data_IF_675832874975
#
_entry.id   IF_675832874975
#
_cell.length_a   1.000
_cell.length_b   1.000
_cell.length_c   1.000
_cell.angle_alpha   90.00
_cell.angle_beta   90.00
_cell.angle_gamma   90.00
#
_symmetry.space_group_name_H-M   'P 1'
#
loop_
_entity.id
_entity.type
_entity.pdbx_description
1 polymer ?
#
# COMPACT_ATOMS: atom_id res chain seq x y z
N UNK A 1 -31.87 -23.82 6.02
CA UNK A 1 -31.19 -23.02 4.88
C UNK A 1 -32.35 -21.96 4.04
N UNK A 2 -31.59 -20.57 4.56
CA UNK A 2 -32.16 -19.85 3.99
C UNK A 2 -31.27 -19.14 2.73
N UNK A 3 -31.79 -19.35 1.89
CA UNK A 3 -31.36 -18.94 0.87
C UNK A 3 -30.93 -17.27 0.76
N UNK A 4 -29.76 -16.99 0.46
CA UNK A 4 -29.18 -16.10 0.29
C UNK A 4 -30.17 -15.19 -0.44
N UNK A 5 -30.78 -14.04 -0.62
CA UNK A 5 -30.80 -13.26 -1.82
C UNK A 5 -29.87 -12.71 -2.49
N UNK A 6 -29.38 -12.91 -3.66
CA UNK A 6 -28.44 -12.54 -4.01
C UNK A 6 -29.28 -10.33 -4.41
N UNK A 7 -28.52 -10.07 -2.94
CA UNK A 7 -28.78 -8.72 -3.56
C UNK A 7 -28.15 -8.20 -5.15
N UNK A 8 -28.88 -7.81 -5.84
CA UNK A 8 -27.93 -7.38 -7.12
C UNK A 8 -27.60 -5.98 -6.40
N UNK A 9 -26.33 -5.95 -7.42
CA UNK A 9 -25.16 -4.97 -6.80
C UNK A 9 -25.50 -3.84 -7.70
N UNK A 10 -25.96 -2.12 -7.22
CA UNK A 10 -26.57 -0.56 -7.16
C UNK A 10 -25.00 0.09 -7.41
N UNK A 11 -24.89 1.01 -8.15
CA UNK A 11 -24.01 2.10 -8.05
C UNK A 11 -24.15 3.65 -8.59
N UNK A 12 -23.58 4.24 -8.17
CA UNK A 12 -23.79 5.48 -9.15
C UNK A 12 -22.68 6.19 -9.31
N UNK A 13 -22.03 6.68 -10.25
CA UNK A 13 -20.84 7.07 -10.34
C UNK A 13 -20.94 8.36 -11.63
N UNK A 14 -19.90 9.58 -11.35
CA UNK A 14 -20.32 10.76 -11.61
C UNK A 14 -18.71 11.41 -11.31
N UNK A 15 -18.95 12.70 -12.10
CA UNK A 15 -17.36 13.29 -12.06
C UNK A 15 -17.21 14.98 -11.82
N UNK A 16 -18.45 15.30 -9.99
CA UNK A 16 -18.32 16.53 -9.46
C UNK A 16 -17.08 16.83 -9.68
N UNK A 17 -16.80 18.45 -9.85
CA UNK A 17 -16.02 19.76 -9.40
C UNK A 17 -14.60 18.74 -9.79
N UNK A 18 -13.92 18.39 -10.90
CA UNK A 18 -13.25 17.84 -11.23
C UNK A 18 -12.55 16.72 -9.76
N UNK A 19 -13.26 16.16 -9.55
CA UNK A 19 -13.04 14.31 -8.68
C UNK A 19 -13.99 13.58 -9.79
N UNK A 20 -13.65 12.32 -9.13
CA UNK A 20 -14.74 11.01 -9.66
C UNK A 20 -14.76 10.39 -8.37
N UNK A 21 -16.35 10.24 -8.13
CA UNK A 21 -16.75 10.12 -6.78
C UNK A 21 -17.60 8.70 -7.53
N UNK A 22 -18.00 7.84 -6.55
CA UNK A 22 -18.48 6.57 -6.56
C UNK A 22 -19.23 6.07 -5.73
N UNK A 23 -20.32 5.62 -5.44
CA UNK A 23 -21.22 5.01 -4.45
C UNK A 23 -21.55 3.72 -4.97
N UNK A 24 -21.46 2.96 -4.16
CA UNK A 24 -22.11 1.31 -4.24
C UNK A 24 -22.60 0.59 -3.18
N UNK A 25 -23.41 0.06 -3.49
CA UNK A 25 -23.89 -1.23 -2.46
C UNK A 25 -22.84 -2.10 -2.24
N UNK A 26 -21.97 -2.58 -3.01
CA UNK A 26 -20.92 -3.38 -2.60
C UNK A 26 -19.37 -3.27 -3.24
N UNK A 27 -18.80 -3.77 -2.40
CA UNK A 27 -17.17 -4.12 -2.40
C UNK A 27 -16.54 -4.00 -4.11
N UNK A 28 -15.73 -3.79 -4.72
CA UNK A 28 -15.14 -4.27 -6.14
C UNK A 28 -14.10 -5.19 -5.45
N UNK A 29 -14.43 -6.38 -5.81
CA UNK A 29 -13.10 -7.25 -5.75
C UNK A 29 -12.15 -7.87 -6.42
N UNK A 30 -11.27 -8.20 -6.68
CA UNK A 30 -10.49 -8.22 -7.40
C UNK A 30 -10.39 -9.06 -9.02
N UNK A 31 -11.40 -9.60 -8.77
CA UNK A 31 -12.01 -10.45 -10.39
C UNK A 31 -13.84 -10.15 -10.01
N UNK A 32 -13.93 -8.72 -10.80
CA UNK A 32 -15.51 -8.85 -10.02
C UNK A 32 -16.54 -9.00 -11.36
N UNK A 33 -17.81 -9.66 -11.04
CA UNK A 33 -18.78 -10.25 -12.00
C UNK A 33 -19.90 -9.34 -12.22
N UNK A 34 -20.92 -9.38 -13.13
CA UNK A 34 -22.06 -8.95 -13.63
C UNK A 34 -22.30 -7.71 -12.93
N UNK A 35 -22.59 -6.98 -12.31
CA UNK A 35 -22.93 -5.59 -11.92
C UNK A 35 -21.50 -5.11 -11.19
N UNK A 36 -21.20 -5.58 -10.29
CA UNK A 36 -19.99 -4.84 -9.68
C UNK A 36 -18.49 -4.83 -10.40
N UNK A 37 -18.50 -5.91 -11.98
CA UNK A 37 -17.78 -5.31 -13.17
C UNK A 37 -18.20 -4.42 -13.96
N UNK A 38 -19.49 -3.93 -13.92
CA UNK A 38 -19.61 -2.77 -14.84
C UNK A 38 -19.44 -1.33 -14.05
N UNK A 39 -19.68 -1.38 -12.13
CA UNK A 39 -19.04 -0.15 -11.28
C UNK A 39 -17.73 -0.42 -11.81
N UNK A 40 -16.64 -1.33 -11.63
CA UNK A 40 -15.48 -1.29 -11.82
C UNK A 40 -14.55 -0.30 -13.26
N UNK A 41 -15.67 -1.07 -14.17
CA UNK A 41 -15.62 -0.49 -15.42
C UNK A 41 -16.06 1.31 -15.65
N UNK A 42 -16.95 1.78 -15.10
CA UNK A 42 -17.80 3.38 -14.84
C UNK A 42 -16.53 3.48 -14.30
N UNK A 43 -16.11 3.15 -13.30
CA UNK A 43 -14.99 4.17 -12.24
C UNK A 43 -13.78 4.10 -12.82
N UNK A 44 -13.34 2.84 -13.69
CA UNK A 44 -11.98 3.21 -14.04
C UNK A 44 -12.12 3.72 -15.70
N UNK A 45 -13.20 4.27 -16.20
CA UNK A 45 -13.60 4.92 -17.21
C UNK A 45 -13.13 6.61 -16.85
N UNK A 46 -13.59 6.82 -16.44
CA UNK A 46 -14.05 8.38 -15.51
C UNK A 46 -12.66 8.68 -14.97
N UNK A 47 -11.93 7.92 -14.11
CA UNK A 47 -10.61 7.93 -13.79
C UNK A 47 -9.35 8.07 -14.81
N UNK A 48 -10.26 8.09 -15.56
CA UNK A 48 -8.88 8.11 -17.03
C UNK A 48 -9.71 9.34 -17.66
N UNK A 49 -10.38 10.01 -17.62
CA UNK A 49 -11.08 11.20 -18.05
C UNK A 49 -10.80 12.66 -17.39
N UNK A 50 -10.48 11.91 -15.56
CA UNK A 50 -9.95 13.03 -14.89
C UNK A 50 -8.56 13.53 -14.81
N UNK A 51 -7.55 12.57 -15.55
CA UNK A 51 -6.40 12.92 -15.70
C UNK A 51 -5.90 13.64 -17.20
N UNK A 52 -7.33 13.93 -18.02
CA UNK A 52 -7.54 14.77 -19.32
C UNK A 52 -7.20 15.98 -18.75
N UNK A 53 -8.23 16.46 -17.83
CA UNK A 53 -9.00 17.52 -17.81
C UNK A 53 -8.11 18.66 -16.73
N UNK A 54 -6.72 18.53 -16.85
CA UNK A 54 -5.87 18.86 -15.94
C UNK A 54 -6.30 20.50 -15.16
N UNK A 55 -6.22 20.25 -13.85
CA UNK A 55 -6.17 21.57 -13.19
C UNK A 55 -4.67 22.23 -13.16
N UNK A 56 -4.49 23.05 -12.97
CA UNK A 56 -2.93 24.37 -12.90
C UNK A 56 -1.59 23.66 -11.84
N UNK A 57 -2.04 22.66 -11.80
CA UNK A 57 -0.81 22.46 -11.36
C UNK A 57 0.52 21.96 -12.01
N UNK A 58 1.79 22.07 -11.74
CA UNK A 58 2.86 22.03 -12.46
C UNK A 58 2.90 20.27 -12.41
N UNK A 59 3.42 19.74 -13.48
CA UNK A 59 3.48 17.78 -13.59
C UNK A 59 4.21 17.29 -12.21
N UNK A 60 5.58 18.16 -12.32
CA UNK A 60 6.06 17.46 -11.59
C UNK A 60 5.94 17.46 -10.04
N UNK A 61 4.20 18.27 -9.32
CA UNK A 61 3.63 18.16 -7.78
C UNK A 61 2.43 17.88 -8.48
N UNK A 62 1.74 17.47 -9.00
CA UNK A 62 0.54 16.63 -9.35
C UNK A 62 0.38 15.27 -8.23
N UNK A 63 -0.33 15.40 -7.37
CA UNK A 63 -0.96 14.05 -6.65
C UNK A 63 -2.22 13.59 -7.29
N UNK A 64 -2.23 12.05 -7.23
CA UNK A 64 -2.93 11.30 -7.26
C UNK A 64 -3.91 11.09 -5.93
N UNK A 65 -4.79 11.58 -6.21
CA UNK A 65 -5.27 11.18 -4.39
C UNK A 65 -6.66 10.43 -4.71
N UNK A 66 -6.68 9.08 -3.98
CA UNK A 66 -7.77 8.31 -4.04
C UNK A 66 -8.34 7.80 -2.51
N UNK A 67 -9.33 7.96 -2.45
CA UNK A 67 -10.23 7.68 -0.95
C UNK A 67 -11.34 6.38 -0.43
N UNK A 68 -11.42 5.68 -0.19
CA UNK A 68 -12.31 4.43 -0.03
C UNK A 68 -13.04 4.60 1.53
N UNK A 69 -14.42 4.80 1.59
CA UNK A 69 -14.75 4.60 3.24
C UNK A 69 -15.84 3.50 2.92
N UNK A 70 -15.93 2.89 4.21
CA UNK A 70 -16.48 1.84 4.30
C UNK A 70 -16.86 1.26 5.70
N UNK A 71 -17.47 0.90 6.44
CA UNK A 71 -17.79 0.05 8.12
C UNK A 71 -18.08 -1.35 7.47
N UNK A 72 -18.04 -1.67 6.52
CA UNK A 72 -18.42 -3.29 6.02
C UNK A 72 -17.05 -3.66 6.46
N UNK A 73 -16.71 -4.86 8.15
CA UNK A 73 -16.19 -4.93 8.18
C UNK A 73 -15.77 -6.52 7.71
N UNK A 74 -16.31 -7.13 6.57
CA UNK A 74 -15.92 -7.94 5.88
C UNK A 74 -14.82 -8.04 5.12
N UNK A 75 -14.68 -6.40 5.00
CA UNK A 75 -13.59 -6.34 4.23
C UNK A 75 -12.37 -5.54 4.89
N UNK A 76 -12.21 -5.81 5.97
CA UNK A 76 -11.04 -5.48 6.71
C UNK A 76 -9.90 -6.08 6.68
N UNK A 77 -10.23 -7.40 6.24
CA UNK A 77 -9.03 -7.85 5.36
C UNK A 77 -8.47 -7.52 4.05
N UNK A 78 -9.09 -6.77 3.32
CA UNK A 78 -8.64 -5.93 2.01
C UNK A 78 -7.66 -4.77 2.38
N UNK A 79 -6.53 -4.91 1.45
CA UNK A 79 -5.23 -3.92 1.59
C UNK A 79 -6.06 -2.41 0.35
N UNK A 80 -5.18 -1.20 1.14
CA UNK A 80 -5.64 -0.52 0.92
C UNK A 80 -5.43 0.17 -0.71
N UNK A 81 -4.21 -0.44 -0.97
CA UNK A 81 -4.04 -0.53 -2.74
C UNK A 81 -4.19 -1.33 -3.38
N UNK A 82 -5.17 -2.61 -2.93
CA UNK A 82 -5.81 -3.30 -3.47
C UNK A 82 -7.28 -3.09 -3.90
N UNK A 83 -7.76 -2.36 -2.63
CA UNK A 83 -9.17 -1.63 -2.90
C UNK A 83 -9.19 -0.56 -3.89
N UNK A 84 -8.03 0.25 -3.83
CA UNK A 84 -7.93 2.07 -4.38
C UNK A 84 -7.18 1.28 -6.13
N UNK A 85 -6.67 0.64 -5.86
CA UNK A 85 -5.68 0.26 -7.09
C UNK A 85 -5.78 -0.90 -8.21
N UNK A 86 -5.60 -1.78 -7.47
CA UNK A 86 -5.35 -2.95 -8.35
C UNK A 86 -6.99 -3.59 -8.60
N UNK A 87 -8.02 -3.74 -8.00
CA UNK A 87 -8.88 -4.17 -8.12
C UNK A 87 -9.80 -3.17 -8.97
N UNK A 88 -10.00 -1.71 -8.99
CA UNK A 88 -9.58 -0.96 -9.91
C UNK A 88 -9.36 -1.00 -11.78
N UNK A 89 -7.68 -1.14 -11.63
CA UNK A 89 -7.13 -1.56 -12.78
C UNK A 89 -6.68 -0.29 -13.46
N UNK A 90 -6.07 0.72 -12.33
CA UNK A 90 -5.95 1.76 -13.05
C UNK A 90 -4.39 2.05 -12.81
N UNK A 91 -3.84 1.32 -11.89
CA UNK A 91 -2.18 1.61 -11.31
C UNK A 91 -1.20 1.62 -12.93
N UNK A 92 -1.18 0.77 -13.36
CA UNK A 92 0.12 0.68 -14.15
C UNK A 92 -0.14 1.62 -15.23
N UNK A 93 -0.84 2.36 -15.62
CA UNK A 93 -0.70 3.74 -16.35
C UNK A 93 -0.55 4.81 -15.21
N UNK A 94 -0.63 5.12 -14.47
CA UNK A 94 -0.70 6.17 -13.21
C UNK A 94 0.68 6.32 -12.91
N UNK A 95 1.03 5.35 -12.39
CA UNK A 95 3.07 6.11 -11.93
C UNK A 95 3.80 6.66 -12.83
N UNK A 96 3.56 6.19 -13.55
CA UNK A 96 3.98 7.49 -15.32
C UNK A 96 3.62 8.82 -15.23
N UNK A 97 2.48 8.91 -15.15
CA UNK A 97 2.03 10.71 -15.38
C UNK A 97 1.78 11.37 -13.90
N UNK A 98 1.89 10.69 -12.77
CA UNK A 98 1.76 11.36 -11.39
C UNK A 98 2.89 10.94 -10.52
N UNK A 99 4.59 11.93 -10.04
CA UNK A 99 4.96 11.65 -9.54
C UNK A 99 4.75 11.24 -7.86
N UNK A 100 3.32 11.73 -7.55
CA UNK A 100 2.94 11.53 -6.02
C UNK A 100 1.70 10.54 -6.47
N UNK A 101 1.78 9.60 -5.15
CA UNK A 101 0.47 8.92 -5.34
C UNK A 101 -0.21 8.67 -4.03
N UNK A 102 -1.13 9.24 -3.82
CA UNK A 102 -1.91 8.80 -2.31
C UNK A 102 -3.08 8.06 -2.07
N UNK A 103 -3.16 7.33 -1.39
CA UNK A 103 -4.19 6.63 -1.24
C UNK A 103 -4.80 6.43 0.67
N UNK A 104 -5.92 6.24 0.50
CA UNK A 104 -6.32 6.21 2.27
C UNK A 104 -7.64 5.39 2.22
N UNK A 105 -7.75 4.40 3.50
CA UNK A 105 -9.08 3.99 4.11
C UNK A 105 -10.01 4.45 5.49
N UNK A 106 -10.84 5.14 4.88
CA UNK A 106 -11.55 5.47 6.14
C UNK A 106 -12.84 4.44 6.47
N UNK A 107 -12.20 4.32 7.19
CA UNK A 107 -13.41 3.14 9.03
C UNK A 107 -14.59 4.18 8.91
N UNK A 108 -15.11 4.59 8.12
CA UNK A 108 -16.50 5.32 8.48
C UNK A 108 -17.89 4.94 7.62
N UNK A 109 -18.91 5.36 7.72
CA UNK A 109 -19.60 5.82 6.68
C UNK A 109 -19.67 6.40 5.83
N UNK A 110 -20.00 5.75 4.31
CA UNK A 110 -19.51 6.72 3.26
C UNK A 110 -20.67 8.15 3.25
N UNK A 111 -20.38 9.24 2.76
CA UNK A 111 -21.15 10.22 2.27
C UNK A 111 -22.59 10.04 1.92
N UNK A 112 -23.24 10.99 2.10
CA UNK A 112 -24.38 10.50 1.90
C UNK A 112 -25.04 10.78 0.61
N UNK A 113 -25.45 9.69 0.03
CA UNK A 113 -25.46 10.15 -1.50
C UNK A 113 -27.58 9.90 -1.44
N UNK A 114 -27.87 10.96 -1.98
CA UNK A 114 -29.89 11.00 -2.28
C UNK A 114 -29.98 10.13 -3.52
N UNK A 115 -29.33 9.45 -4.72
CA UNK A 115 -29.96 8.83 -5.73
C UNK A 115 -29.41 7.50 -5.05
N UNK A 116 -28.45 7.25 -4.47
CA UNK A 116 -28.18 5.47 -3.83
C UNK A 116 -28.06 5.99 -2.03
N UNK A 117 -29.01 6.16 -1.24
CA UNK A 117 -29.08 6.19 0.18
C UNK A 117 -28.72 4.85 0.68
N UNK A 118 -28.93 4.10 0.05
CA UNK A 118 -28.47 2.45 0.46
C UNK A 118 -26.92 1.86 0.63
N UNK A 119 -26.45 2.71 -0.22
CA UNK A 119 -24.63 2.80 -0.24
C UNK A 119 -24.02 2.59 1.04
N UNK A 120 -23.18 1.14 1.07
CA UNK A 120 -21.96 1.05 1.93
C UNK A 120 -20.42 1.34 1.88
N UNK A 121 -20.62 1.56 0.20
CA UNK A 121 -19.34 1.72 0.11
C UNK A 121 -18.99 2.57 -0.62
N UNK A 122 -18.09 3.90 -0.88
CA UNK A 122 -17.74 4.92 -1.71
C UNK A 122 -16.32 4.68 -1.95
N UNK A 123 -16.18 5.36 -2.99
CA UNK A 123 -14.53 5.57 -3.86
C UNK A 123 -14.89 7.17 -4.27
N UNK A 124 -13.52 7.78 -3.77
CA UNK A 124 -13.18 8.90 -4.27
C UNK A 124 -11.97 9.18 -4.68
N UNK A 125 -11.59 10.18 -5.95
CA UNK A 125 -10.43 10.30 -7.16
C UNK A 125 -10.21 11.45 -7.11
N UNK A 126 -9.03 12.17 -7.37
CA UNK A 126 -8.82 13.46 -7.54
C UNK A 126 -7.56 13.94 -7.82
N UNK A 127 -7.22 14.53 -8.61
CA UNK A 127 -5.96 15.58 -8.60
C UNK A 127 -5.76 16.61 -7.61
N UNK A 128 -4.84 16.59 -7.30
CA UNK A 128 -4.12 17.84 -5.74
C UNK A 128 -2.97 18.46 -6.17
N UNK A 129 -2.70 19.44 -5.53
CA UNK A 129 -0.97 19.72 -5.35
C UNK A 129 -0.78 19.10 -4.00
N UNK A 130 0.94 18.80 -4.37
CA UNK A 130 1.85 18.41 -3.57
C UNK A 130 1.66 18.75 -1.74
N UNK A 131 1.44 19.90 -1.47
CA UNK A 131 0.96 20.53 -0.25
C UNK A 131 -0.65 19.94 0.73
N UNK A 132 -1.20 19.30 0.17
CA UNK A 132 -2.17 18.97 0.72
C UNK A 132 -1.71 17.49 1.34
N UNK A 133 -2.08 17.25 2.54
CA UNK A 133 -2.03 15.74 3.34
C UNK A 133 -3.26 14.91 3.09
N UNK A 134 -3.30 13.90 3.41
CA UNK A 134 -4.14 12.76 3.69
C UNK A 134 -5.89 13.58 4.43
N UNK A 135 -6.61 13.35 3.76
CA UNK A 135 -7.95 13.85 4.16
C UNK A 135 -8.75 13.04 5.56
N UNK A 136 -8.52 11.78 6.14
CA UNK A 136 -9.02 11.39 7.06
C UNK A 136 -8.07 10.67 8.12
N UNK A 137 -6.54 10.97 7.57
CA UNK A 137 -5.45 10.56 8.41
C UNK A 137 -4.53 11.43 8.45
N UNK A 138 -4.66 12.78 10.08
CA UNK A 138 -4.10 13.58 10.17
C UNK A 138 -2.44 13.20 10.55
N UNK A 139 -1.37 13.31 9.63
CA UNK A 139 -0.38 13.42 10.20
C UNK A 139 0.03 14.30 10.70
N UNK A 140 1.34 14.32 11.94
CA UNK A 140 1.96 15.24 12.69
C UNK A 140 3.22 14.96 12.55
N UNK A 141 3.48 13.86 13.05
CA UNK A 141 5.14 13.31 12.91
C UNK A 141 4.95 11.81 12.77
N UNK A 142 6.28 11.17 12.02
CA UNK A 142 6.33 10.36 12.08
C UNK A 142 7.10 9.67 13.17
N UNK A 143 6.79 8.42 13.89
CA UNK A 143 7.62 7.95 15.11
C UNK A 143 8.13 6.99 14.47
N UNK A 144 8.43 6.59 13.89
CA UNK A 144 9.72 6.18 12.96
C UNK A 144 9.54 6.62 11.48
N UNK A 145 11.81 6.05 11.18
CA UNK A 145 11.60 6.57 9.89
C UNK A 145 13.09 5.49 8.82
N UNK A 146 13.02 5.63 8.01
CA UNK A 146 14.67 5.26 8.11
C UNK A 146 14.84 5.58 6.55
N UNK A 147 15.92 5.44 6.11
CA UNK A 147 16.73 5.90 4.65
C UNK A 147 17.41 4.45 4.78
N UNK A 148 16.68 4.03 3.15
CA UNK A 148 17.09 2.83 2.29
C UNK A 148 17.75 2.82 1.08
N UNK A 149 18.88 2.85 1.16
CA UNK A 149 20.37 2.77 -0.57
C UNK A 149 19.79 1.89 -0.82
N UNK A 150 19.15 2.24 -2.39
CA UNK A 150 18.89 0.87 -2.92
C UNK A 150 19.74 0.70 -4.43
N UNK A 151 20.73 -0.54 -3.58
CA UNK A 151 21.73 -0.76 -4.76
C UNK A 151 21.63 -1.55 -5.91
N UNK A 152 21.84 -1.24 -6.90
CA UNK A 152 21.36 -1.96 -8.34
C UNK A 152 22.11 -3.73 -8.20
N UNK A 153 22.08 -4.74 -7.05
CA UNK A 153 22.84 -5.32 -7.06
C UNK A 153 21.48 -6.25 -6.65
N UNK A 154 20.32 -5.42 -6.45
CA UNK A 154 19.03 -6.28 -5.75
C UNK A 154 17.79 -5.75 -6.65
N UNK A 155 17.08 -6.71 -7.37
CA UNK A 155 16.16 -6.89 -7.90
C UNK A 155 15.05 -6.46 -7.39
N UNK A 156 14.73 -4.58 -7.88
CA UNK A 156 13.53 -3.85 -7.84
C UNK A 156 12.44 -3.94 -8.87
N UNK A 157 12.71 -5.11 -9.56
CA UNK A 157 11.69 -4.96 -10.93
C UNK A 157 11.31 -6.36 -11.40
N UNK A 158 10.41 -6.79 -11.78
CA UNK A 158 9.67 -8.23 -12.24
C UNK A 158 8.63 -9.03 -11.35
N UNK A 159 9.10 -10.25 -11.08
CA UNK A 159 8.22 -10.74 -10.34
C UNK A 159 8.75 -11.20 -9.04
N UNK A 160 9.96 -10.62 -8.31
CA UNK A 160 11.20 -11.36 -7.30
C UNK A 160 11.12 -9.20 -6.66
N UNK A 161 10.90 -8.52 -7.16
CA UNK A 161 10.67 -6.61 -6.69
C UNK A 161 10.50 -6.75 -4.77
N UNK A 162 9.50 -7.97 -4.61
CA UNK A 162 9.08 -7.50 -3.02
C UNK A 162 10.21 -8.11 -1.88
N UNK A 163 10.91 -9.04 -2.87
CA UNK A 163 11.93 -9.58 -2.03
C UNK A 163 12.92 -8.54 -1.76
N UNK A 164 13.35 -7.62 -2.86
CA UNK A 164 14.28 -7.32 -3.08
C UNK A 164 14.07 -5.90 -2.83
N UNK A 165 13.10 -5.01 -2.13
CA UNK A 165 12.56 -4.04 -1.27
C UNK A 165 12.63 -4.73 0.42
N UNK A 166 12.16 -5.92 0.42
CA UNK A 166 12.58 -6.06 1.17
C UNK A 166 13.82 -6.46 1.90
N UNK A 167 14.81 -7.45 1.29
CA UNK A 167 16.44 -6.89 1.90
C UNK A 167 16.73 -5.91 1.58
N UNK A 168 16.64 -5.01 1.06
CA UNK A 168 17.09 -3.53 1.20
C UNK A 168 16.64 -2.90 2.47
N UNK A 169 15.72 -3.18 2.75
CA UNK A 169 14.73 -2.19 4.03
C UNK A 169 15.21 -2.95 5.45
N UNK A 170 15.23 -4.51 4.91
CA UNK A 170 15.91 -5.43 6.35
C UNK A 170 17.41 -5.04 6.63
N UNK A 171 18.10 -4.73 5.60
CA UNK A 171 20.08 -4.79 5.53
C UNK A 171 19.73 -2.94 6.19
N UNK A 172 19.33 -1.90 6.56
CA UNK A 172 18.72 -0.75 6.81
C UNK A 172 18.34 -0.63 7.95
N UNK A 173 17.08 -1.46 8.36
CA UNK A 173 16.81 -1.88 9.65
C UNK A 173 17.85 -2.25 10.70
N UNK A 174 18.39 -2.96 9.84
CA UNK A 174 19.04 -4.34 11.15
C UNK A 174 20.56 -3.07 11.26
N UNK A 175 21.09 -2.03 11.09
CA UNK A 175 21.70 -0.76 10.87
C UNK A 175 21.27 0.06 12.24
N UNK A 176 19.93 -0.04 11.99
CA UNK A 176 19.66 1.45 13.02
C UNK A 176 19.53 0.61 14.72
N UNK A 177 19.53 1.51 15.64
CA UNK A 177 19.11 1.73 16.77
C UNK A 177 17.77 0.86 17.10
N UNK A 178 17.27 0.01 18.41
CA UNK A 178 16.18 -0.04 18.69
C UNK A 178 15.07 1.21 18.70
N UNK A 179 14.26 1.11 18.07
CA UNK A 179 13.39 1.97 18.25
C UNK A 179 13.22 2.37 19.84
N UNK A 180 12.95 4.06 20.34
CA UNK A 180 12.98 3.84 21.63
C UNK A 180 11.26 4.09 22.33
N UNK A 181 10.86 3.99 21.36
CA UNK A 181 9.02 3.73 22.02
C UNK A 181 8.54 2.54 21.91
N UNK A 182 7.50 1.92 22.55
CA UNK A 182 6.75 0.72 22.14
C UNK A 182 6.31 0.39 20.68
N UNK A 183 6.58 -0.71 20.31
CA UNK A 183 6.32 -1.30 18.92
C UNK A 183 5.11 -1.74 19.01
N UNK A 184 4.71 -1.54 17.93
CA UNK A 184 2.94 -1.18 17.10
C UNK A 184 2.49 -2.43 17.62
N UNK A 185 1.21 -2.94 18.54
CA UNK A 185 0.36 -3.86 18.78
C UNK A 185 -0.27 -4.36 16.99
N UNK A 186 -0.56 -5.61 17.51
CA UNK A 186 -1.36 -6.13 16.30
C UNK A 186 -2.64 -5.34 16.25
N UNK A 187 -3.14 -4.61 17.30
CA UNK A 187 -4.32 -3.56 16.79
C UNK A 187 -3.93 -2.33 16.54
N UNK A 188 -2.88 -1.96 16.16
CA UNK A 188 -2.38 -0.40 15.34
C UNK A 188 -2.79 -0.42 13.81
N UNK A 189 -3.38 0.46 13.62
CA UNK A 189 -3.37 1.07 12.43
C UNK A 189 -2.26 1.99 11.99
N UNK A 190 -1.90 1.73 10.65
CA UNK A 190 -0.62 2.63 10.44
C UNK A 190 -0.71 3.56 9.39
N UNK A 191 0.04 4.59 8.81
CA UNK A 191 -0.01 4.97 7.29
C UNK A 191 1.26 5.15 7.30
N UNK A 192 2.35 5.15 5.42
CA UNK A 192 3.13 5.07 5.35
C UNK A 192 3.38 6.16 4.22
N UNK A 193 4.74 7.06 4.82
CA UNK A 193 4.97 7.83 3.72
C UNK A 193 6.22 7.59 2.50
N UNK A 194 6.18 6.85 1.57
CA UNK A 194 7.76 6.79 1.02
C UNK A 194 7.80 7.34 -0.39
N UNK A 195 9.55 8.36 -0.08
CA UNK A 195 10.06 8.57 -1.24
C UNK A 195 10.84 7.69 -2.03
N UNK A 196 10.88 6.86 -3.12
CA UNK A 196 11.36 6.04 -3.96
C UNK A 196 12.05 6.86 -4.85
N UNK A 197 13.48 6.68 -5.02
CA UNK A 197 14.21 7.28 -6.21
C UNK A 197 14.58 6.03 -6.88
N UNK A 198 14.43 5.41 -7.72
CA UNK A 198 15.10 3.73 -8.37
C UNK A 198 16.01 4.02 -9.06
N UNK A 199 16.87 3.03 -9.28
CA UNK A 199 18.46 3.39 -10.04
C UNK A 199 17.65 2.97 -12.18
N UNK A 200 18.23 4.25 -12.16
CA UNK A 200 17.72 4.75 -14.04
C UNK A 200 16.31 5.29 -13.82
N UNK A 201 15.75 5.76 -12.71
CA UNK A 201 14.27 6.15 -13.35
C UNK A 201 13.11 5.00 -13.83
N UNK A 202 13.67 4.22 -13.07
CA UNK A 202 12.35 3.29 -13.70
C UNK A 202 11.18 2.95 -13.00
N UNK A 203 9.74 2.66 -13.27
CA UNK A 203 8.81 2.26 -12.79
C UNK A 203 8.48 1.59 -11.53
N UNK A 204 8.01 1.95 -10.22
CA UNK A 204 8.04 1.11 -9.36
C UNK A 204 6.27 0.38 -9.46
N UNK A 205 6.64 -0.83 -8.76
CA UNK A 205 5.25 -1.55 -8.91
C UNK A 205 4.75 -1.86 -7.42
N UNK A 206 4.03 -0.57 -7.09
CA UNK A 206 3.67 -0.12 -5.28
C UNK A 206 3.25 -1.51 -4.83
N UNK A 207 2.50 -2.53 -5.10
CA UNK A 207 2.14 -3.42 -4.32
C UNK A 207 3.52 -4.37 -3.64
N UNK A 208 4.30 -5.03 -5.10
CA UNK A 208 5.85 -5.13 -4.83
C UNK A 208 6.85 -4.23 -3.83
N UNK A 209 6.37 -2.79 -3.46
CA UNK A 209 7.07 -2.07 -2.68
C UNK A 209 6.60 -1.97 -1.41
N UNK A 210 5.29 -2.11 -1.35
CA UNK A 210 4.91 -2.47 -0.32
C UNK A 210 5.02 -3.14 0.55
N UNK A 211 4.23 -4.58 -0.51
CA UNK A 211 4.95 -6.04 0.69
C UNK A 211 6.16 -5.92 0.61
N UNK A 212 7.03 -6.09 0.08
CA UNK A 212 8.37 -5.80 0.76
C UNK A 212 8.94 -4.86 2.00
N UNK A 213 8.48 -3.63 2.02
CA UNK A 213 8.97 -2.27 2.70
C UNK A 213 8.08 -3.19 4.22
N UNK A 214 6.89 -3.22 3.83
CA UNK A 214 6.02 -3.67 5.21
C UNK A 214 6.57 -4.69 5.72
N UNK A 215 6.73 -5.61 5.20
CA UNK A 215 7.55 -7.37 5.62
C UNK A 215 8.18 -7.31 6.05
N UNK A 216 9.53 -6.39 5.81
CA UNK A 216 10.71 -5.75 6.45
C UNK A 216 10.65 -5.04 7.79
N UNK A 217 9.49 -4.29 8.12
CA UNK A 217 9.50 -3.58 9.04
C UNK A 217 8.83 -4.38 10.30
N UNK A 218 8.77 -5.73 9.51
CA UNK A 218 8.10 -6.85 11.19
C UNK A 218 9.31 -8.04 11.73
N UNK A 219 9.39 -8.12 12.75
CA UNK A 219 10.27 -9.30 12.96
C UNK A 219 9.68 -10.32 12.29
N UNK A 220 10.49 -11.69 12.25
CA UNK A 220 9.82 -12.96 11.92
C UNK A 220 9.80 -13.51 12.98
N UNK A 221 8.37 -14.20 13.54
CA UNK A 221 7.74 -14.90 14.39
C UNK A 221 7.75 -16.29 14.04
N UNK A 222 7.80 -16.55 13.04
CA UNK A 222 7.55 -18.01 12.17
C UNK A 222 8.55 -19.48 12.81
N UNK A 223 7.92 -20.69 12.81
CA UNK A 223 9.29 -21.68 13.31
C UNK A 223 10.45 -21.91 12.53
N UNK A 224 9.92 -21.83 10.62
CA UNK A 224 10.67 -22.60 10.15
C UNK A 224 11.67 -21.70 9.48
N UNK A 225 12.47 -20.99 9.95
CA UNK A 225 13.01 -19.84 9.46
C UNK A 225 14.11 -20.25 8.53
N UNK A 226 14.64 -21.33 8.66
CA UNK A 226 15.53 -21.93 8.10
C UNK A 226 15.02 -22.20 6.34
N UNK A 227 13.88 -22.41 6.73
CA UNK A 227 13.20 -22.91 4.73
C UNK A 227 12.83 -21.57 4.61
N UNK A 228 12.62 -20.49 5.37
CA UNK A 228 11.97 -19.52 5.11
C UNK A 228 13.22 -18.36 4.43
N UNK A 229 14.56 -18.87 4.88
CA UNK A 229 15.57 -18.09 4.76
C UNK A 229 16.12 -19.42 3.14
N UNK A 230 16.54 -20.41 3.41
CA UNK A 230 16.45 -21.23 2.25
C UNK A 230 15.51 -20.66 1.24
N UNK A 231 14.62 -20.55 1.01
CA UNK A 231 13.53 -19.94 0.08
C UNK A 231 14.05 -18.71 -0.33
N UNK A 232 14.01 -17.65 0.26
CA UNK A 232 14.48 -16.21 -0.40
C UNK A 232 15.77 -16.49 -0.92
N UNK A 233 16.97 -17.08 0.06
CA UNK A 233 18.22 -17.09 -0.33
C UNK A 233 18.17 -17.65 -2.40
N UNK A 234 16.75 -18.93 -2.62
CA UNK A 234 17.10 -19.60 -3.33
C UNK A 234 16.25 -18.12 -5.11
N UNK A 235 15.75 -17.11 -4.29
CA UNK A 235 15.85 -15.89 -5.60
C UNK A 235 17.19 -15.52 -6.01
N UNK A 236 16.95 -16.32 -7.53
CA UNK A 236 18.32 -15.94 -8.07
C UNK A 236 18.76 -14.69 -8.17
N UNK A 237 17.97 -13.34 -8.06
CA UNK A 237 18.42 -11.72 -8.40
C UNK A 237 18.91 -11.29 -7.00
N UNK A 238 18.81 -11.82 -6.49
CA UNK A 238 18.93 -11.24 -4.37
C UNK A 238 20.45 -11.29 -4.40
N UNK A 239 21.30 -11.94 -4.76
CA UNK A 239 22.75 -12.53 -4.45
C UNK A 239 22.71 -12.77 -2.82
N UNK A 240 21.86 -13.03 -1.92
CA UNK A 240 21.42 -13.10 -0.74
C UNK A 240 21.78 -14.55 -0.53
N UNK A 241 22.86 -14.55 0.56
CA UNK A 241 23.29 -15.62 1.07
C UNK A 241 22.63 -16.22 2.65
N UNK A 242 21.88 -17.29 2.39
CA UNK A 242 20.75 -18.09 3.63
C UNK A 242 21.25 -17.68 4.83
N UNK A 243 22.35 -17.75 4.96
CA UNK A 243 22.88 -16.90 6.68
C UNK A 243 22.41 -15.72 6.75
N UNK A 244 23.10 -14.59 5.68
CA UNK A 244 22.39 -13.39 5.66
C UNK A 244 20.65 -13.27 5.86
N UNK A 245 19.61 -14.28 5.28
CA UNK A 245 18.17 -14.03 4.98
C UNK A 245 17.82 -14.21 6.89
N UNK A 246 18.69 -15.36 7.09
CA UNK A 246 18.15 -16.38 8.09
C UNK A 246 18.65 -15.43 9.31
N UNK A 247 19.72 -14.36 9.33
CA UNK A 247 20.05 -13.37 10.48
C UNK A 247 19.09 -12.00 10.13
N UNK A 248 18.95 -11.61 9.58
CA UNK A 248 17.99 -10.54 8.90
C UNK A 248 16.40 -10.90 9.60
N UNK A 249 15.74 -12.19 9.47
CA UNK A 249 14.48 -12.75 9.71
C UNK A 249 14.66 -12.73 11.36
N UNK A 250 15.80 -13.25 11.78
CA UNK A 250 16.13 -12.97 13.33
C UNK A 250 16.25 -11.87 13.85
N UNK A 251 16.40 -10.74 13.56
CA UNK A 251 16.73 -9.33 13.97
C UNK A 251 15.62 -9.05 14.29
N UNK A 252 15.65 -8.56 15.28
CA UNK A 252 14.00 -7.96 16.18
C UNK A 252 14.62 -6.17 16.41
N UNK A 253 16.36 -6.10 15.97
CA UNK A 253 16.71 -4.43 16.09
C UNK A 253 15.97 -3.55 15.22
N UNK A 254 15.50 -2.40 15.76
CA UNK A 254 15.26 -1.50 14.82
C UNK A 254 13.69 -1.60 14.22
N UNK A 255 13.35 -2.83 14.34
CA UNK A 255 12.22 -3.17 13.51
C UNK A 255 10.99 -2.62 14.32
N UNK A 256 9.97 -1.52 13.53
CA UNK A 256 8.95 -0.61 14.33
C UNK A 256 7.67 -1.32 14.54
N UNK A 257 7.75 -2.22 14.00
CA UNK A 257 6.14 -3.49 14.07
C UNK A 257 5.92 -4.64 14.62
N UNK A 258 5.07 -5.01 15.12
CA UNK A 258 4.67 -6.02 16.23
C UNK A 258 5.14 -7.36 15.54
N UNK A 259 6.31 -8.59 16.00
CA UNK A 259 6.20 -9.66 15.04
C UNK A 259 5.29 -10.50 14.20
N UNK A 260 5.43 -10.66 13.44
CA UNK A 260 4.29 -11.45 11.94
C UNK A 260 4.84 -12.42 11.62
N UNK A 261 4.16 -13.64 11.03
CA UNK A 261 4.48 -14.95 10.20
C UNK A 261 4.66 -14.26 8.50
N UNK A 262 5.63 -13.38 8.13
CA UNK A 262 5.55 -12.29 6.91
C UNK A 262 5.57 -13.15 6.03
N UNK A 263 6.17 -14.75 6.11
CA UNK A 263 6.51 -15.60 4.53
C UNK A 263 5.49 -17.06 5.08
N UNK A 264 4.85 -17.24 4.21
CA UNK A 264 3.87 -18.75 3.73
C UNK A 264 4.25 -19.45 2.66
N UNK A 265 4.44 -20.57 3.31
CA UNK A 265 4.52 -22.00 2.00
C UNK A 265 3.20 -21.85 1.60
N UNK A 266 3.73 -22.20 0.28
CA UNK A 266 2.20 -21.64 -0.90
C UNK A 266 3.30 -22.61 -2.47
N UNK A 267 2.45 -23.64 -2.80
CA UNK A 267 2.69 -24.39 -3.65
C UNK A 267 2.64 -23.65 -5.19
N UNK A 268 1.95 -22.58 -5.33
CA UNK A 268 2.02 -21.62 -6.28
C UNK A 268 2.71 -20.71 -6.73
N UNK A 269 3.78 -20.62 -5.56
CA UNK A 269 4.96 -19.51 -5.61
C UNK A 269 5.92 -20.33 -6.94
N UNK A 270 6.65 -19.47 -7.53
CA UNK A 270 8.04 -19.43 -7.78
C UNK A 270 9.17 -20.33 -6.86
N UNK A 271 9.20 -19.77 -6.23
CA UNK A 271 10.11 -20.50 -5.01
C UNK A 271 9.70 -20.69 -3.83
N UNK A 272 8.69 -20.80 -3.63
CA UNK A 272 7.65 -22.02 -2.68
C UNK A 272 7.72 -20.71 -1.70
N UNK A 273 7.64 -19.62 -1.61
CA UNK A 273 6.85 -18.45 -0.76
C UNK A 273 6.18 -17.77 -0.90
N UNK A 274 4.97 -17.73 -0.10
CA UNK A 274 4.28 -16.43 -0.32
C UNK A 274 4.19 -15.35 0.67
N UNK A 275 5.29 -13.67 0.33
CA UNK A 275 5.11 -12.94 1.37
C UNK A 275 3.33 -12.52 2.05
N UNK A 276 3.56 -12.14 3.13
CA UNK A 276 2.25 -11.85 3.78
C UNK A 276 2.40 -10.76 4.99
N UNK A 277 2.83 -9.28 3.82
CA UNK A 277 2.74 -8.27 4.83
C UNK A 277 2.43 -8.13 6.54
N UNK A 278 1.10 -8.11 6.38
CA UNK A 278 -0.11 -7.74 7.35
C UNK A 278 -0.02 -6.42 6.56
N UNK A 279 -0.52 -6.13 5.39
CA UNK A 279 -0.31 -4.45 5.08
C UNK A 279 -2.30 -4.12 4.71
N UNK A 280 -2.85 -5.16 5.41
CA UNK A 280 -4.44 -4.47 6.11
C UNK A 280 -4.62 -3.77 7.05
N UNK A 281 -3.31 -3.61 8.01
CA UNK A 281 -3.19 -2.17 9.07
C UNK A 281 -2.71 -0.86 8.53
N UNK A 282 -2.76 -1.36 7.08
CA UNK A 282 -2.22 -0.05 6.22
C UNK A 282 -3.04 0.43 5.87
N UNK A 283 -3.60 2.05 6.26
CA UNK A 283 -4.68 2.70 6.18
C UNK A 283 -4.50 4.03 5.08
N UNK A 284 -3.68 4.45 5.56
CA UNK A 284 -3.15 5.50 4.30
C UNK A 284 -1.76 5.39 4.13
N UNK A 285 -1.13 5.73 2.43
CA UNK A 285 0.31 5.21 1.73
C UNK A 285 0.32 6.77 1.27
N UNK A 286 1.21 7.36 1.11
CA UNK A 286 1.63 8.38 -0.05
C UNK A 286 3.50 7.51 -0.84
N UNK A 287 3.18 7.64 -1.51
CA UNK A 287 4.43 7.41 -2.40
C UNK A 287 4.76 8.48 -3.24
N UNK A 288 5.78 8.57 -3.19
CA UNK A 288 6.60 10.11 -3.99
C UNK A 288 8.14 9.10 -4.57
N UNK A 289 7.71 9.40 -6.27
CA UNK A 289 9.00 8.88 -7.17
C UNK A 289 9.75 10.23 -7.38
N UNK A 290 10.62 10.17 -7.12
CA UNK A 290 11.69 10.75 -7.53
C UNK A 290 12.61 10.54 -8.85
N UNK A 291 12.26 11.38 -9.32
CA UNK A 291 12.58 10.88 -11.32
C UNK A 291 14.06 12.19 -11.53
N UNK A 292 14.55 13.05 -10.92
CA UNK A 292 15.72 14.09 -10.85
C UNK A 292 16.54 12.90 -10.59
N UNK A 293 17.39 12.27 -10.81
CA UNK A 293 19.31 12.21 -11.07
C UNK A 293 19.73 12.99 -9.87
N UNK A 294 19.35 13.01 -8.31
CA UNK A 294 19.87 12.79 -7.40
C UNK A 294 20.62 11.55 -6.30
N UNK A 295 22.05 11.62 -7.07
CA UNK A 295 22.59 10.92 -6.60
C UNK A 295 22.75 10.51 -4.94
N UNK A 296 22.80 9.44 -4.17
CA UNK A 296 22.45 8.77 -4.38
C UNK A 296 21.36 7.23 -4.43
N UNK A 297 20.83 6.61 -4.81
CA UNK A 297 19.23 5.99 -5.33
C UNK A 297 18.68 5.68 -4.35
N UNK A 298 17.87 6.22 -3.28
CA UNK A 298 17.57 5.63 -2.36
C UNK A 298 16.28 6.21 -2.10
N UNK A 299 15.69 5.41 -0.60
CA UNK A 299 14.04 4.83 -0.70
C UNK A 299 14.15 5.94 1.07
N UNK A 300 13.55 6.91 1.33
CA UNK A 300 13.08 6.89 2.69
C UNK A 300 11.90 6.51 2.63
N UNK A 301 11.54 5.57 3.91
CA UNK A 301 10.13 5.46 4.37
C UNK A 301 10.10 6.32 5.50
N UNK A 302 8.54 6.58 5.71
CA UNK A 302 8.00 7.13 7.31
C UNK A 302 7.02 6.06 7.56
N UNK A 303 7.10 6.25 8.71
CA UNK A 303 5.87 5.30 9.69
C UNK A 303 4.78 6.23 10.15
N UNK A 304 3.74 6.32 10.41
CA UNK A 304 2.69 7.25 11.79
C UNK A 304 1.94 5.89 12.25
N UNK A 305 1.82 6.28 13.43
CA UNK A 305 0.44 5.51 14.24
C UNK A 305 -0.56 5.54 14.40
N UNK A 306 -1.35 5.25 14.55
CA UNK A 306 -2.73 5.26 14.91
C UNK A 306 -3.48 4.50 15.88
N UNK A 307 -4.49 4.92 16.71
CA UNK A 307 -5.48 3.95 17.33
C UNK A 307 -6.29 4.14 16.77
N UNK A 308 -7.07 2.68 17.01
CA UNK A 308 -8.85 2.24 16.31
C UNK A 308 -9.73 3.10 16.58
N UNK A 309 -9.51 4.19 17.81
CA UNK A 309 -10.15 5.31 18.26
C UNK A 309 -10.04 6.46 17.56
N UNK A 310 -9.22 7.00 16.93
CA UNK A 310 -8.92 8.27 17.00
C UNK A 310 -7.87 8.17 15.43
N UNK A 311 -8.42 8.92 14.26
CA UNK A 311 -7.42 9.33 13.05
C UNK A 311 -6.80 10.51 13.68
N UNK A 312 -6.70 10.91 14.63
CA UNK A 312 -5.20 11.71 15.06
C UNK A 312 -3.71 10.95 15.21
N UNK A 313 -2.72 11.04 14.99
CA UNK A 313 -1.76 10.14 15.26
C UNK A 313 -1.19 9.81 16.82
N UNK A 314 -0.48 8.82 17.09
CA UNK A 314 -0.28 8.83 18.77
C UNK A 314 0.40 10.38 18.54
N UNK A 315 0.83 10.95 19.74
CA UNK A 315 1.81 11.35 20.13
C UNK A 315 2.93 10.67 20.66
N UNK A 316 3.86 10.27 19.67
CA UNK A 316 5.00 9.52 20.40
C UNK A 316 6.10 10.02 20.83
#
# INVERSE_FOLDING_TARGET
>A
MTKKENKVAKFECYIPDARVEMWSTQHIPFEPKGEVKQARDCLKAKIKCLDCNGQDTAPNKRVRHAVYWSLDESNNASDVENILTYNIGVWTEVSKEFPILRFERAFRSPPKNSNLPEATHHYSYRIRGEGNDFDHWKLVKPCWNIEVPLNQSVPFKGDYAHYGFWLATSRAIAKKSPPTMPLFTDSNRFALKVRVQLPGGKPVCVKKLLDGVITAMHPYKGVNIDEVAAGIAKVAPLKCLQKEAKQLLSSRTGSPLAPRECFQRYSGAKNGLKMNPGDDRCVAVEISLIRECVEPDCMHVELYAFTDKCPCPLIC
#
